data_IF_910592637549
#
_entry.id   IF_910592637549
#
_cell.length_a   1.000
_cell.length_b   1.000
_cell.length_c   1.000
_cell.angle_alpha   90.00
_cell.angle_beta   90.00
_cell.angle_gamma   90.00
#
_symmetry.space_group_name_H-M   'P 1'
#
loop_
_entity.id
_entity.type
_entity.pdbx_description
1 polymer ?
#
# COMPACT_ATOMS: atom_id res chain seq x y z
N UNK A 1 17.18 0.99 16.97
CA UNK A 1 17.07 -0.40 16.14
C UNK A 1 16.01 -0.77 16.24
N UNK A 2 15.36 -0.75 17.25
CA UNK A 2 13.71 -1.29 17.62
C UNK A 2 12.88 -1.04 16.69
N UNK A 3 12.62 0.41 16.42
CA UNK A 3 11.75 1.03 15.60
C UNK A 3 12.23 0.88 14.09
N UNK A 4 13.75 0.18 13.62
CA UNK A 4 13.97 0.41 12.42
C UNK A 4 13.49 -1.28 12.26
N UNK A 5 13.70 -2.33 13.05
CA UNK A 5 13.33 -3.39 12.61
C UNK A 5 11.80 -3.65 12.84
N UNK A 6 10.32 -2.61 13.27
CA UNK A 6 9.43 -2.60 13.37
C UNK A 6 9.28 -2.32 11.82
N UNK A 7 10.10 -0.90 11.32
CA UNK A 7 9.69 -0.51 9.91
C UNK A 7 9.87 -1.55 8.86
N UNK A 8 10.96 -2.24 9.29
CA UNK A 8 11.29 -3.20 8.39
C UNK A 8 10.29 -4.64 8.16
N UNK A 9 9.54 -4.89 9.39
CA UNK A 9 8.37 -5.99 9.64
C UNK A 9 7.04 -5.60 8.61
N UNK A 10 7.08 -4.32 9.02
CA UNK A 10 5.93 -3.45 8.23
C UNK A 10 5.67 -3.58 6.80
N UNK A 11 6.77 -3.89 6.07
CA UNK A 11 6.41 -4.59 4.78
C UNK A 11 5.99 -5.79 4.13
N UNK A 12 5.67 -6.45 4.90
CA UNK A 12 4.59 -7.50 4.73
C UNK A 12 3.21 -7.10 4.48
N UNK A 13 3.04 -6.47 5.81
CA UNK A 13 2.05 -5.87 5.46
C UNK A 13 1.20 -4.61 4.92
N UNK A 14 2.19 -3.76 4.49
CA UNK A 14 2.34 -2.88 3.20
C UNK A 14 2.47 -3.43 2.01
N UNK A 15 3.39 -5.14 1.50
CA UNK A 15 2.75 -5.40 0.29
C UNK A 15 1.46 -6.32 -0.16
N UNK A 16 0.76 -7.24 1.17
CA UNK A 16 -0.48 -7.67 1.38
C UNK A 16 -2.02 -6.52 0.85
N UNK A 17 -1.86 -5.49 1.38
CA UNK A 17 -2.02 -4.19 1.72
C UNK A 17 -2.88 -3.94 0.08
N UNK A 18 -1.66 -3.64 -0.14
CA UNK A 18 -1.24 -2.97 -1.48
C UNK A 18 -1.44 -4.28 -2.67
N UNK A 19 -1.15 -4.91 -2.49
CA UNK A 19 -1.38 -5.68 -3.76
C UNK A 19 -3.20 -6.24 -3.28
N UNK A 20 -3.51 -6.02 -2.29
CA UNK A 20 -5.53 -6.22 -2.49
C UNK A 20 -6.12 -5.30 -2.53
N UNK A 21 -5.32 -3.74 -2.82
CA UNK A 21 -5.62 -2.51 -2.97
C UNK A 21 -5.96 -2.21 -5.01
N UNK A 22 -4.59 -2.68 -4.95
CA UNK A 22 -4.17 -2.80 -7.11
C UNK A 22 -5.34 -4.15 -7.27
N UNK A 23 -5.55 -5.26 -6.70
CA UNK A 23 -6.76 -5.93 -7.09
C UNK A 23 -8.08 -5.36 -7.08
N UNK A 24 -8.66 -5.00 -5.87
CA UNK A 24 -10.07 -4.41 -5.51
C UNK A 24 -10.22 -3.41 -6.86
N UNK A 25 -9.34 -2.49 -6.83
CA UNK A 25 -9.09 -1.24 -7.76
C UNK A 25 -9.95 -1.65 -9.14
N UNK A 26 -8.38 -2.92 -9.90
CA UNK A 26 -9.06 -3.39 -10.87
C UNK A 26 -10.21 -3.89 -11.40
N UNK A 27 -11.11 -4.43 -10.05
CA UNK A 27 -12.41 -5.01 -9.91
C UNK A 27 -13.68 -4.27 -10.13
N UNK A 28 -13.67 -2.99 -9.42
CA UNK A 28 -14.11 -1.87 -9.20
C UNK A 28 -14.19 -1.00 -10.62
N UNK A 29 -13.34 -1.15 -11.23
CA UNK A 29 -13.21 -0.18 -11.81
C UNK A 29 -13.79 -1.68 -13.79
N UNK A 30 -13.94 -2.40 -12.84
CA UNK A 30 -14.97 -3.33 -14.01
C UNK A 30 -14.14 -4.31 -15.28
N UNK A 31 -12.99 -4.00 -15.18
CA UNK A 31 -11.95 -4.16 -16.25
C UNK A 31 -12.15 -5.73 -16.67
N UNK A 32 -12.23 -5.65 -17.81
CA UNK A 32 -12.66 -6.89 -18.48
C UNK A 32 -11.25 -8.38 -19.08
N UNK A 33 -9.83 -7.08 -18.69
CA UNK A 33 -8.43 -7.47 -18.96
C UNK A 33 -8.08 -8.72 -17.96
N UNK A 34 -8.28 -8.48 -17.01
CA UNK A 34 -8.03 -9.78 -15.90
C UNK A 34 -8.86 -10.96 -15.84
N UNK A 35 -9.10 -11.62 -16.82
CA UNK A 35 -9.25 -13.50 -17.12
C UNK A 35 -8.97 -14.09 -16.12
N UNK A 36 -9.68 -14.60 -14.98
CA UNK A 36 -9.80 -15.42 -14.02
C UNK A 36 -7.66 -16.10 -13.87
N UNK A 37 -7.34 -16.36 -14.94
CA UNK A 37 -6.10 -16.86 -15.31
C UNK A 37 -5.15 -15.95 -15.41
N UNK A 38 -4.94 -14.46 -15.00
CA UNK A 38 -4.19 -13.35 -15.07
C UNK A 38 -4.09 -12.83 -13.84
N UNK A 39 -5.39 -13.34 -13.14
CA UNK A 39 -5.52 -12.55 -11.50
C UNK A 39 -3.99 -12.84 -10.76
N UNK A 40 -3.46 -14.62 -11.03
CA UNK A 40 -2.93 -14.95 -10.06
C UNK A 40 -1.36 -13.91 -10.45
N UNK A 41 -0.96 -13.87 -11.75
CA UNK A 41 0.05 -13.68 -12.05
C UNK A 41 0.24 -11.94 -11.85
N UNK A 42 -0.76 -11.38 -12.03
CA UNK A 42 -1.47 -9.60 -11.80
C UNK A 42 -0.81 -9.26 -10.25
N UNK A 43 -1.18 -10.30 -9.22
CA UNK A 43 -0.96 -10.44 -7.88
C UNK A 43 0.13 -10.59 -7.61
N UNK A 44 0.98 -11.65 -8.04
CA UNK A 44 2.22 -11.55 -7.84
C UNK A 44 3.32 -10.46 -8.57
N UNK A 45 3.00 -9.84 -9.62
CA UNK A 45 3.32 -8.83 -10.34
C UNK A 45 3.29 -7.44 -9.74
N UNK A 46 2.18 -7.18 -9.54
CA UNK A 46 1.61 -5.98 -8.02
C UNK A 46 2.61 -6.34 -6.41
N UNK A 47 2.85 -7.54 -5.96
CA UNK A 47 3.41 -7.64 -4.53
C UNK A 47 5.28 -7.72 -5.28
N UNK A 48 5.40 -8.08 -6.91
CA UNK A 48 7.17 -7.64 -6.71
C UNK A 48 7.26 -6.45 -7.13
N UNK A 49 6.49 -4.99 -7.27
CA UNK A 49 6.10 -3.71 -7.46
C UNK A 49 6.54 -3.39 -5.77
N UNK A 50 5.89 -4.04 -4.79
CA UNK A 50 5.60 -3.65 -3.20
C UNK A 50 7.77 -3.57 -3.01
N UNK A 51 8.43 -4.76 -3.61
CA UNK A 51 9.95 -4.18 -3.19
C UNK A 51 10.48 -3.32 -3.65
N UNK A 52 10.30 -2.38 -4.51
CA UNK A 52 11.03 -1.12 -5.01
C UNK A 52 10.10 -0.01 -3.68
N UNK A 53 8.56 -0.68 -4.08
CA UNK A 53 7.58 1.06 -3.62
C UNK A 53 8.19 1.24 -2.49
N UNK A 54 7.87 -0.06 -1.44
CA UNK A 54 8.17 0.15 0.05
C UNK A 54 9.40 0.61 0.21
N UNK A 55 10.76 0.77 0.13
CA UNK A 55 11.72 0.77 0.54
C UNK A 55 11.79 2.36 0.55
N UNK A 56 11.33 2.89 -0.76
CA UNK A 56 11.34 4.38 -1.29
C UNK A 56 9.95 4.90 -0.48
N UNK A 57 9.39 4.59 -0.27
CA UNK A 57 8.13 5.22 0.22
C UNK A 57 8.04 5.16 1.79
N UNK A 58 7.30 3.71 1.66
CA UNK A 58 6.83 3.72 2.99
C UNK A 58 7.75 3.33 4.17
N UNK A 59 8.82 2.97 3.89
CA UNK A 59 9.53 2.83 4.82
C UNK A 59 10.10 4.20 5.59
N UNK A 60 11.06 4.93 4.39
CA UNK A 60 10.80 6.62 5.55
C UNK A 60 10.35 7.00 6.15
N UNK A 61 8.78 6.66 5.39
CA UNK A 61 7.67 7.67 5.84
C UNK A 61 7.39 6.55 7.10
N UNK A 62 7.31 5.16 7.47
CA UNK A 62 7.02 4.57 8.79
C UNK A 62 7.60 4.82 9.64
N UNK A 63 9.15 4.69 9.24
CA UNK A 63 10.44 5.16 10.52
C UNK A 63 10.26 6.32 11.13
N UNK A 64 9.82 7.57 10.13
CA UNK A 64 9.74 9.02 11.01
C UNK A 64 8.57 8.95 11.57
N UNK A 65 7.36 8.99 10.82
CA UNK A 65 6.25 8.52 11.98
C UNK A 65 6.20 8.31 12.74
N UNK A 66 6.71 6.47 13.12
CA UNK A 66 7.42 6.06 14.52
C UNK A 66 7.80 6.06 15.26
N UNK A 67 8.54 7.69 14.69
CA UNK A 67 10.18 7.98 15.28
C UNK A 67 9.38 9.46 16.22
N UNK A 68 8.85 10.21 15.40
CA UNK A 68 7.94 11.43 16.12
C UNK A 68 6.25 11.72 16.35
N UNK A 69 5.64 11.17 15.72
CA UNK A 69 4.37 11.15 15.59
C UNK A 69 3.53 10.14 16.90
N UNK A 70 3.31 10.66 18.01
CA UNK A 70 3.02 9.99 19.13
C UNK A 70 1.23 9.75 18.95
N UNK A 71 0.83 10.60 18.25
CA UNK A 71 -0.28 10.39 18.32
C UNK A 71 -1.09 9.66 17.57
N UNK A 72 -2.06 9.07 17.93
CA UNK A 72 -2.76 8.19 16.85
C UNK A 72 -3.55 8.67 15.70
N UNK A 73 -4.56 9.55 16.10
CA UNK A 73 -5.25 10.46 14.98
C UNK A 73 -4.02 10.72 13.57
N UNK A 74 -3.10 11.65 13.94
CA UNK A 74 -2.06 12.33 12.88
C UNK A 74 -1.26 11.06 12.20
N UNK A 75 -0.99 9.94 12.77
CA UNK A 75 -0.60 9.11 12.23
C UNK A 75 -2.01 8.13 11.28
N UNK A 76 -2.68 8.21 11.35
CA UNK A 76 -4.03 7.80 10.90
C UNK A 76 -3.97 8.68 9.73
N UNK A 77 -4.38 9.74 9.57
CA UNK A 77 -4.14 10.84 8.88
C UNK A 77 -2.79 10.85 7.62
N UNK A 78 -1.66 10.31 8.26
CA UNK A 78 -0.61 11.07 7.55
C UNK A 78 -0.70 9.45 6.57
N UNK A 79 -0.67 8.29 6.89
CA UNK A 79 -0.86 6.75 6.17
C UNK A 79 -1.82 6.64 5.18
N UNK A 80 -3.26 7.23 5.58
CA UNK A 80 -4.01 7.01 4.76
C UNK A 80 -3.70 8.30 3.69
N UNK A 81 -3.33 9.64 4.19
CA UNK A 81 -3.41 10.23 2.74
C UNK A 81 -2.10 10.14 2.25
N UNK A 82 -1.01 9.54 2.23
CA UNK A 82 0.14 9.20 1.69
C UNK A 82 -0.52 7.95 0.81
N UNK A 83 -1.15 6.93 1.11
CA UNK A 83 -1.31 6.03 0.50
C UNK A 83 -2.65 6.41 -0.30
N UNK A 84 -3.30 7.10 -0.02
CA UNK A 84 -4.45 7.49 -1.01
C UNK A 84 -3.34 8.59 -2.70
N UNK A 85 -2.29 8.98 -2.28
CA UNK A 85 -1.85 9.95 -3.47
C UNK A 85 -0.51 9.15 -3.99
N UNK A 86 -0.10 7.67 -2.88
CA UNK A 86 1.26 7.21 -3.92
C UNK A 86 0.60 6.28 -4.09
N UNK A 87 -0.48 5.60 -3.99
CA UNK A 87 -1.44 4.26 -3.86
C UNK A 87 -1.68 4.38 -5.33
N UNK A 88 -2.41 5.16 -6.24
CA UNK A 88 -3.04 5.84 -7.50
C UNK A 88 -1.65 5.99 -8.79
N UNK A 89 -0.77 6.50 -7.86
CA UNK A 89 0.46 6.94 -8.60
C UNK A 89 1.16 5.41 -9.49
N UNK A 90 1.45 4.66 -8.12
CA UNK A 90 2.19 3.69 -8.27
C UNK A 90 1.20 2.51 -8.58
N UNK A 91 -0.07 2.46 -8.48
CA UNK A 91 -0.63 1.11 -9.63
C UNK A 91 -1.28 1.94 -11.20
N UNK A 92 -0.84 3.56 -11.29
CA UNK A 92 -0.95 4.00 -12.89
C UNK A 92 0.93 3.10 -13.73
N UNK A 93 1.87 3.45 -12.87
CA UNK A 93 2.85 3.05 -13.09
C UNK A 93 2.96 1.25 -13.67
N UNK A 94 2.28 0.95 -12.56
CA UNK A 94 1.99 -0.48 -12.81
C UNK A 94 1.30 -1.35 -13.96
N UNK A 95 0.86 -0.62 -14.04
CA UNK A 95 -0.47 -0.96 -15.13
C UNK A 95 -0.15 -0.18 -16.48
N UNK A 96 0.41 0.48 -16.62
CA UNK A 96 1.17 1.12 -17.91
C UNK A 96 2.61 -0.25 -18.17
N UNK A 97 2.91 -0.48 -17.24
CA UNK A 97 4.20 -1.83 -17.80
C UNK A 97 3.44 -2.71 -17.84
N UNK A 98 2.48 -2.87 -17.87
CA UNK A 98 1.78 -4.25 -17.73
C UNK A 98 1.09 -4.50 -19.18
N UNK A 99 0.19 -2.97 -19.08
CA UNK A 99 -0.65 -2.94 -20.57
C UNK A 99 -0.12 -1.67 -21.56
N UNK A 100 -0.02 -2.17 -22.99
CA UNK A 100 0.19 -1.14 -24.22
C UNK A 100 -0.77 -0.23 -24.21
N UNK A 101 -2.15 -0.11 -23.32
CA UNK A 101 -3.49 0.85 -23.86
C UNK A 101 -2.97 1.87 -22.48
N UNK A 102 -3.05 2.92 -22.91
CA UNK A 102 -3.62 4.28 -21.61
C UNK A 102 -4.57 4.11 -21.19
N UNK A 103 -4.55 3.81 -19.92
CA UNK A 103 -5.48 3.55 -18.76
C UNK A 103 -5.67 4.46 -18.19
N UNK A 104 -7.03 4.93 -18.14
CA UNK A 104 -7.85 6.55 -17.85
C UNK A 104 -8.23 5.65 -16.42
N UNK A 105 -7.35 5.47 -15.38
CA UNK A 105 -7.70 5.29 -14.13
C UNK A 105 -8.34 6.53 -13.84
N UNK A 106 -9.67 5.72 -13.11
CA UNK A 106 -10.67 6.60 -12.26
C UNK A 106 -9.94 7.07 -11.20
N UNK A 107 -9.82 8.59 -10.99
CA UNK A 107 -8.69 8.81 -10.09
C UNK A 107 -9.46 9.07 -8.27
N UNK A 108 -11.12 9.08 -8.37
CA UNK A 108 -11.55 9.07 -7.23
C UNK A 108 -11.68 7.75 -6.36
N UNK A 109 -11.86 6.45 -7.10
CA UNK A 109 -11.92 5.15 -6.55
C UNK A 109 -10.69 4.84 -6.18
N UNK A 110 -9.81 5.08 -6.84
CA UNK A 110 -7.91 4.96 -6.61
C UNK A 110 -7.98 5.27 -5.48
N UNK A 111 -7.92 6.98 -5.03
CA UNK A 111 -7.79 7.48 -3.85
C UNK A 111 -8.39 6.72 -2.88
N UNK A 112 -9.86 6.10 -3.03
CA UNK A 112 -10.40 5.71 -1.32
C UNK A 112 -10.28 4.41 -1.56
N UNK A 113 -9.44 3.45 -2.32
CA UNK A 113 -9.25 1.85 -2.04
C UNK A 113 -7.85 2.02 -1.19
N UNK A 114 -6.68 3.12 -1.81
CA UNK A 114 -5.69 2.99 -1.47
C UNK A 114 -5.89 4.49 -0.38
N UNK A 115 -6.50 4.82 0.30
CA UNK A 115 -6.64 5.84 1.16
C UNK A 115 -7.25 4.89 2.24
N UNK A 116 -7.82 3.73 2.33
CA UNK A 116 -8.74 2.78 3.20
C UNK A 116 -7.45 1.76 3.28
N UNK A 117 -6.62 1.16 2.15
CA UNK A 117 -5.63 0.57 2.41
C UNK A 117 -4.36 1.13 3.40
N UNK A 118 -4.19 2.51 3.55
CA UNK A 118 -3.58 3.39 4.51
C UNK A 118 -3.88 3.31 5.66
N UNK A 119 -5.40 3.34 5.55
CA UNK A 119 -6.06 3.49 7.35
C UNK A 119 -5.59 1.85 7.73
N UNK A 120 -6.06 1.03 7.19
CA UNK A 120 -5.72 -0.55 7.72
C UNK A 120 -4.23 -0.48 8.31
N UNK A 121 -3.38 -0.07 7.29
CA UNK A 121 -1.84 -0.12 7.33
C UNK A 121 -1.62 0.57 8.85
N UNK A 122 -2.27 1.35 9.41
CA UNK A 122 -1.94 1.88 10.46
C UNK A 122 -2.88 1.80 11.35
N UNK A 123 -3.52 0.79 11.36
CA UNK A 123 -4.23 -0.29 12.23
C UNK A 123 -3.45 -1.62 12.48
N UNK A 124 -3.13 -2.02 11.71
CA UNK A 124 -1.95 -3.15 11.85
C UNK A 124 -0.25 -2.63 12.38
N UNK A 125 -0.05 -1.41 12.17
CA UNK A 125 1.11 -0.90 13.13
C UNK A 125 0.79 -0.68 14.26
N UNK A 126 -0.10 -0.12 14.95
CA UNK A 126 -0.57 0.10 16.25
C UNK A 126 -0.58 -1.42 16.87
N UNK A 127 -1.91 -2.39 16.32
CA UNK A 127 -1.44 -3.61 16.88
C UNK A 127 0.08 -4.18 16.87
N UNK A 128 1.01 -4.20 15.77
CA UNK A 128 2.24 -4.64 16.21
C UNK A 128 3.01 -3.96 17.40
N UNK A 129 2.79 -2.25 17.46
CA UNK A 129 3.80 -1.57 18.55
C UNK A 129 3.01 -1.96 19.96
N UNK A 130 1.61 -2.63 20.17
CA UNK A 130 0.80 -2.84 21.25
C UNK A 130 1.50 -3.95 21.84
N UNK A 131 1.26 -4.99 20.77
CA UNK A 131 2.11 -6.60 21.27
C UNK A 131 3.25 -7.24 21.50
N UNK A 132 3.64 -5.89 20.50
CA UNK A 132 5.05 -6.59 20.52
C UNK A 132 6.05 -5.89 21.25
N UNK A 133 6.04 -5.93 22.74
CA UNK A 133 7.32 -5.41 23.45
C UNK A 133 8.58 -5.83 22.86
N UNK A 134 9.44 -5.13 21.90
CA UNK A 134 10.11 -5.42 21.47
C UNK A 134 11.31 -5.75 22.67
N UNK A 135 11.81 -6.45 23.46
CA UNK A 135 12.43 -6.88 24.75
C UNK A 135 13.81 -6.62 24.30
#
# INVERSE_FOLDING_TARGET
>A
MKTFYHSFIMWIPFGLLFSFAAFGLDIVEGNKNITSAYALIYLFIAASFTLILYPISFLPLTFVVSKFVESLLFRVVIFTFSSGVIGPFAFKKIYDFLFIEEYNLSIIPSILIFGIAGLLYVLVENSFKKNIRFV
#
